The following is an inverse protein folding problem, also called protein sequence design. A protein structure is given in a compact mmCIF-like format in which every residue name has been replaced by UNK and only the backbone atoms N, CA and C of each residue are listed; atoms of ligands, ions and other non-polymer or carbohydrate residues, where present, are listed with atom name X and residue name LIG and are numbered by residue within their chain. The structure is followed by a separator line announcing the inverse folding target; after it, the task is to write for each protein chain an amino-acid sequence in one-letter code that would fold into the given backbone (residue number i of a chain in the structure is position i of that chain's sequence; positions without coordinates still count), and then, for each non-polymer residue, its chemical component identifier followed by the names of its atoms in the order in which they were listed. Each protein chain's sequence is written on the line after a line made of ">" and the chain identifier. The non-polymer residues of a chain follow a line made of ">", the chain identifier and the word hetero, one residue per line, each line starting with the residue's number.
data_IF_119944633720
#
_entry.id   IF_119944633720
#
_cell.length_a   1.000
_cell.length_b   1.000
_cell.length_c   1.000
_cell.angle_alpha   90.00
_cell.angle_beta   90.00
_cell.angle_gamma   90.00
#
_symmetry.space_group_name_H-M   'P 1'
#
loop_
_entity.id
_entity.type
_entity.pdbx_description
1 polymer ?
#
# COMPACT_ATOMS: atom_id res chain seq x y z
N UNK A 1 11.98 11.02 -10.53
CA UNK A 1 11.54 10.88 -9.25
C UNK A 1 12.74 10.29 -7.65
N UNK A 2 13.31 9.66 -8.70
CA UNK A 2 14.32 9.24 -7.40
C UNK A 2 15.22 10.50 -6.36
N UNK A 3 15.14 11.63 -7.28
CA UNK A 3 15.89 12.88 -6.15
C UNK A 3 14.78 13.46 -4.90
N UNK A 4 13.58 13.24 -5.12
CA UNK A 4 12.50 13.72 -4.53
C UNK A 4 12.40 12.67 -2.73
N UNK A 5 12.47 11.58 -3.15
CA UNK A 5 12.45 10.79 -1.72
C UNK A 5 14.04 10.70 -1.00
N UNK A 6 15.29 12.05 -0.62
CA UNK A 6 15.98 11.78 -0.35
C UNK A 6 16.03 11.30 1.70
N UNK A 7 17.21 11.73 2.07
CA UNK A 7 17.39 11.88 3.07
C UNK A 7 16.69 13.09 4.36
N UNK A 8 16.36 14.37 3.57
CA UNK A 8 15.68 15.13 3.62
C UNK A 8 14.18 14.99 3.64
N UNK A 9 13.79 14.50 2.77
CA UNK A 9 12.34 14.21 2.82
C UNK A 9 11.89 12.76 3.55
N UNK A 10 12.52 12.06 4.32
CA UNK A 10 12.80 10.72 5.28
C UNK A 10 12.53 11.62 6.54
N UNK A 11 13.27 12.38 6.78
CA UNK A 11 13.89 13.59 8.16
C UNK A 11 12.19 14.31 8.12
N UNK A 12 12.03 14.79 7.08
CA UNK A 12 10.64 15.67 7.33
C UNK A 12 9.47 15.26 7.99
N UNK A 13 8.99 14.24 6.89
CA UNK A 13 7.70 13.54 7.11
C UNK A 13 7.79 12.40 7.64
N UNK A 14 8.92 11.72 8.33
CA UNK A 14 9.14 10.13 8.99
C UNK A 14 9.97 10.66 10.47
N UNK A 15 10.38 11.67 10.62
CA UNK A 15 10.67 12.23 11.74
C UNK A 15 10.42 12.42 13.10
N UNK A 16 10.64 13.26 14.01
CA UNK A 16 9.76 13.49 15.31
C UNK A 16 8.38 13.11 15.17
N UNK A 17 7.16 13.38 14.09
CA UNK A 17 5.75 13.20 14.26
C UNK A 17 5.60 13.04 12.97
N UNK A 18 5.51 11.49 12.41
CA UNK A 18 5.13 11.17 11.24
C UNK A 18 3.85 10.60 11.13
N UNK A 19 2.98 10.81 10.06
CA UNK A 19 1.43 10.74 9.92
C UNK A 19 1.26 9.17 10.63
N UNK A 20 2.30 8.66 9.52
CA UNK A 20 2.80 6.66 10.19
C UNK A 20 3.48 6.53 10.76
N UNK A 21 3.46 6.08 11.83
CA UNK A 21 4.98 5.60 13.05
C UNK A 21 4.85 3.58 13.18
N UNK A 22 5.67 3.58 13.35
CA UNK A 22 5.67 1.90 13.21
C UNK A 22 5.01 0.97 14.14
N UNK A 23 4.30 1.77 15.61
CA UNK A 23 3.36 1.66 16.13
C UNK A 23 1.61 1.02 15.65
N UNK A 24 1.94 2.25 14.86
CA UNK A 24 0.64 2.46 14.21
C UNK A 24 0.52 1.55 12.69
N UNK A 25 1.29 1.02 11.93
CA UNK A 25 1.56 0.03 11.01
C UNK A 25 1.42 -1.21 11.68
N UNK A 26 1.90 -1.56 12.89
CA UNK A 26 2.09 -2.77 13.63
C UNK A 26 0.44 -3.11 14.06
N UNK A 27 -0.62 -2.34 14.65
CA UNK A 27 -2.06 -2.12 14.91
C UNK A 27 -2.66 -2.80 13.67
N UNK A 28 -2.35 -2.29 12.19
CA UNK A 28 -3.18 -1.98 10.87
C UNK A 28 -2.53 -3.42 10.80
N UNK A 29 -1.16 -3.44 10.69
CA UNK A 29 -0.81 -5.15 9.94
C UNK A 29 -1.88 -6.05 10.67
N UNK A 30 -1.86 -6.36 12.42
CA UNK A 30 -2.55 -7.28 13.18
C UNK A 30 -3.66 -6.92 12.66
N UNK A 31 -4.49 -6.10 12.53
CA UNK A 31 -5.75 -6.01 12.44
C UNK A 31 -6.04 -6.59 11.48
N UNK A 32 -5.30 -6.20 10.20
CA UNK A 32 -5.07 -6.81 8.66
C UNK A 32 -5.23 -8.70 8.56
N UNK A 33 -4.59 -8.93 8.98
CA UNK A 33 -4.16 -10.06 9.53
C UNK A 33 -5.08 -11.30 9.82
N UNK A 34 -5.65 -10.59 11.06
CA UNK A 34 -6.73 -10.85 11.60
C UNK A 34 -8.22 -10.95 11.22
N UNK A 35 -8.56 -10.19 10.11
CA UNK A 35 -9.49 -10.04 9.38
C UNK A 35 -9.02 -11.39 8.22
N UNK A 36 -8.39 -11.28 7.47
CA UNK A 36 -7.35 -12.16 6.37
C UNK A 36 -7.96 -13.72 7.22
N UNK A 37 -7.44 -14.26 8.23
CA UNK A 37 -7.58 -15.06 8.90
C UNK A 37 -9.18 -15.65 9.22
N UNK A 38 -9.92 -14.56 9.86
CA UNK A 38 -11.64 -14.65 9.81
C UNK A 38 -12.08 -14.77 8.94
N UNK A 39 -11.57 -14.51 7.10
CA UNK A 39 -12.17 -14.93 5.95
C UNK A 39 -11.37 -15.68 5.25
N UNK A 40 -10.59 -16.80 6.02
CA UNK A 40 -9.98 -18.04 5.79
C UNK A 40 -8.84 -17.74 4.79
N UNK A 41 -8.53 -16.21 4.63
CA UNK A 41 -7.67 -15.66 3.06
C UNK A 41 -6.23 -16.18 3.78
N UNK A 42 -5.27 -17.13 3.09
CA UNK A 42 -3.84 -17.55 4.17
C UNK A 42 -2.58 -16.62 3.48
N UNK A 43 -2.31 -15.68 4.47
CA UNK A 43 -1.27 -14.44 4.00
C UNK A 43 -0.10 -15.16 4.52
N UNK A 44 1.13 -16.08 3.10
CA UNK A 44 2.20 -16.26 3.25
C UNK A 44 3.21 -15.61 2.31
N UNK A 45 2.61 -14.40 1.20
CA UNK A 45 3.49 -13.46 0.99
C UNK A 45 3.01 -12.21 1.21
N UNK A 46 3.94 -11.39 1.33
CA UNK A 46 3.40 -9.83 1.06
C UNK A 46 4.07 -9.26 0.61
N UNK A 47 3.84 -8.45 -0.69
CA UNK A 47 4.58 -7.04 -1.06
C UNK A 47 4.59 -5.50 -0.80
N UNK A 48 4.83 -5.33 -0.33
CA UNK A 48 5.14 -3.95 0.05
C UNK A 48 5.64 -2.60 -0.82
N UNK A 49 4.55 -1.84 -1.75
CA UNK A 49 5.02 -1.12 -2.51
C UNK A 49 5.39 -0.07 -2.08
N UNK A 50 6.34 0.96 -2.39
CA UNK A 50 6.47 2.49 -1.36
C UNK A 50 6.71 1.51 0.36
N UNK A 51 8.04 0.63 0.61
CA UNK A 51 8.00 0.23 1.71
C UNK A 51 8.88 0.97 2.48
N UNK A 52 9.41 2.11 2.12
CA UNK A 52 9.73 3.14 2.74
C UNK A 52 10.93 2.69 4.09
N UNK A 53 10.07 2.98 5.11
CA UNK A 53 11.09 3.11 6.44
C UNK A 53 11.19 1.20 6.76
N UNK A 54 10.40 0.19 5.58
CA UNK A 54 10.39 -1.09 6.25
C UNK A 54 9.17 -1.25 7.63
N UNK A 55 8.61 -0.61 7.98
CA UNK A 55 7.81 -1.19 9.04
C UNK A 55 7.20 -2.58 8.80
N UNK A 56 6.43 -2.51 7.46
CA UNK A 56 6.33 -3.83 7.52
C UNK A 56 6.80 -4.96 7.70
N UNK A 57 7.74 -5.15 7.02
CA UNK A 57 8.70 -5.69 7.19
C UNK A 57 9.40 -6.50 8.44
N UNK A 58 9.49 -5.04 9.57
CA UNK A 58 9.99 -5.40 10.66
C UNK A 58 8.64 -5.80 11.72
N UNK A 59 7.80 -5.61 11.52
CA UNK A 59 6.47 -6.00 11.95
C UNK A 59 6.61 -7.34 11.58
N UNK A 60 6.46 -8.11 10.56
CA UNK A 60 6.38 -9.15 9.90
C UNK A 60 7.73 -9.95 10.24
N UNK A 61 8.43 -9.64 10.21
CA UNK A 61 10.25 -10.81 11.18
C UNK A 61 9.38 -11.18 12.34
N UNK A 62 9.29 -10.01 13.13
CA UNK A 62 8.66 -10.29 14.69
C UNK A 62 7.84 -10.92 15.06
N UNK A 63 6.48 -10.95 14.19
CA UNK A 63 5.63 -11.44 14.49
C UNK A 63 4.77 -12.79 13.76
N UNK A 64 5.55 -12.56 12.11
CA UNK A 64 5.28 -13.48 11.49
C UNK A 64 6.11 -13.83 10.69
N UNK A 65 7.41 -14.53 10.97
CA UNK A 65 8.41 -14.80 10.38
C UNK A 65 8.49 -15.89 9.12
N UNK A 66 7.69 -16.77 9.09
CA UNK A 66 7.33 -17.67 7.93
C UNK A 66 6.78 -17.19 7.21
N UNK A 67 6.15 -15.62 7.01
CA UNK A 67 5.70 -15.27 5.82
C UNK A 67 6.59 -14.17 5.01
N UNK A 68 6.80 -14.24 3.78
CA UNK A 68 7.83 -14.62 2.74
C UNK A 68 7.59 -12.57 2.53
N UNK A 69 8.52 -12.03 2.72
CA UNK A 69 7.93 -10.52 2.63
C UNK A 69 8.98 -10.07 1.49
N UNK A 70 8.37 -8.93 0.49
CA UNK A 70 9.41 -8.37 -0.62
C UNK A 70 9.04 -6.80 -0.56
N UNK A 71 9.73 -6.33 -0.31
CA UNK A 71 9.66 -4.38 -0.10
C UNK A 71 10.40 -3.81 -1.46
N UNK A 72 9.11 -3.05 -2.15
CA UNK A 72 9.81 -2.23 -3.33
C UNK A 72 9.70 -0.82 -3.20
N UNK A 73 10.92 -0.16 -3.44
CA UNK A 73 10.37 1.66 -3.47
C UNK A 73 11.57 2.45 -4.76
N UNK A 74 10.80 3.60 -5.18
CA UNK A 74 11.18 4.17 -5.68
C UNK A 74 12.35 5.23 -4.93
N UNK A 75 12.33 5.09 -4.26
CA UNK A 75 13.29 5.80 -3.61
C UNK A 75 14.93 4.97 -3.22
N UNK A 76 16.04 5.28 -3.91
CA UNK A 76 17.27 4.95 -3.27
C UNK A 76 18.05 5.08 -2.37
N UNK A 77 17.48 6.48 -1.36
CA UNK A 77 17.46 6.38 -0.27
C UNK A 77 17.08 5.50 0.49
N UNK A 78 16.12 5.14 0.39
CA UNK A 78 15.23 4.07 1.20
C UNK A 78 16.00 3.00 0.85
N UNK A 79 16.04 2.27 -0.71
CA UNK A 79 16.20 0.82 -0.64
C UNK A 79 17.68 0.89 -0.34
N UNK A 80 18.84 1.70 -0.02
CA UNK A 80 20.22 1.33 0.38
C UNK A 80 19.97 1.67 2.19
N UNK A 81 18.92 2.21 2.35
CA UNK A 81 19.22 2.29 3.77
C UNK A 81 18.23 0.91 4.74
N UNK A 82 16.76 0.95 4.54
CA UNK A 82 16.18 -0.28 4.41
C UNK A 82 16.23 -1.53 3.69
N UNK A 83 16.93 -2.11 2.82
CA UNK A 83 16.88 -2.89 2.18
C UNK A 83 16.13 -3.38 1.21
N UNK A 84 15.25 -2.65 0.42
CA UNK A 84 14.74 -2.81 -0.39
C UNK A 84 14.89 -3.31 -1.82
N UNK A 85 14.33 -3.57 -3.05
CA UNK A 85 14.22 -3.54 -4.16
C UNK A 85 14.29 -2.45 -4.76
N UNK A 86 14.97 -1.32 -5.28
CA UNK A 86 14.56 -0.58 -6.80
C UNK A 86 14.00 -0.55 -7.35
N UNK A 87 12.66 -0.06 -7.17
CA UNK A 87 11.78 -0.21 -8.15
C UNK A 87 10.87 0.82 -8.74
N UNK A 88 10.43 1.32 -9.63
CA UNK A 88 9.58 2.24 -10.11
C UNK A 88 7.85 1.07 -10.22
N UNK A 89 7.02 1.20 -9.36
CA UNK A 89 5.73 0.58 -9.53
C UNK A 89 5.41 0.52 -11.14
N UNK A 90 5.16 1.74 -11.81
CA UNK A 90 4.34 1.90 -12.59
C UNK A 90 5.20 1.24 -13.98
N UNK A 91 6.38 0.70 -13.99
CA UNK A 91 7.22 0.12 -14.86
C UNK A 91 7.69 -1.33 -14.38
N UNK A 92 7.76 -1.33 -13.31
CA UNK A 92 8.00 -3.01 -12.61
C UNK A 92 6.82 -4.05 -12.64
N UNK A 93 7.62 -5.33 -12.86
CA UNK A 93 7.10 -6.15 -13.89
C UNK A 93 7.38 -7.81 -12.35
N UNK A 94 5.98 -7.77 -11.35
CA UNK A 94 5.88 -9.06 -10.96
C UNK A 94 6.32 -10.08 -11.23
N UNK A 95 7.26 -10.90 -10.93
CA UNK A 95 7.88 -12.14 -11.20
C UNK A 95 6.76 -13.23 -10.35
N UNK A 96 5.79 -13.09 -9.59
CA UNK A 96 4.82 -13.61 -8.50
C UNK A 96 4.11 -13.10 -8.28
N UNK A 97 2.49 -13.46 -7.74
CA UNK A 97 1.72 -13.03 -6.82
C UNK A 97 1.82 -13.45 -5.48
N UNK A 98 1.87 -12.42 -4.43
CA UNK A 98 0.95 -11.95 -3.54
C UNK A 98 0.02 -12.14 -2.84
N UNK A 99 -0.18 -12.59 -1.47
CA UNK A 99 -0.99 -12.90 -0.84
C UNK A 99 -2.03 -11.67 -0.31
N UNK A 100 -1.16 -11.18 0.06
CA UNK A 100 -1.40 -9.64 0.44
C UNK A 100 -0.38 -8.66 -0.45
N UNK A 101 -0.78 -7.37 -1.22
CA UNK A 101 -0.24 -6.16 -1.36
C UNK A 101 -0.63 -5.35 -0.47
N UNK A 102 0.37 -4.48 -0.38
CA UNK A 102 0.12 -2.84 0.86
C UNK A 102 0.78 -2.31 -0.38
N UNK A 103 -0.04 -0.92 -0.54
CA UNK A 103 0.37 0.38 -1.23
C UNK A 103 -0.43 1.35 -0.71
N UNK A 104 0.53 1.72 0.64
CA UNK A 104 0.33 3.22 1.28
C UNK A 104 0.51 4.56 0.74
N UNK A 105 0.24 4.94 0.64
CA UNK A 105 0.80 6.60 0.17
C UNK A 105 1.73 6.94 -1.19
N UNK A 106 1.52 6.12 -2.01
CA UNK A 106 2.54 5.67 -3.33
C UNK A 106 2.03 6.94 -4.54
N UNK A 107 0.67 5.69 -4.30
CA UNK A 107 -0.03 6.53 -6.09
C UNK A 107 -0.38 8.50 -6.18
N UNK A 108 -0.40 8.89 -4.92
CA UNK A 108 -0.57 10.50 -5.21
C UNK A 108 1.02 11.18 -6.01
N UNK A 109 1.84 10.17 -5.69
CA UNK A 109 2.92 10.78 -6.26
C UNK A 109 3.60 10.78 -8.29
N UNK A 110 2.04 9.86 -8.51
CA UNK A 110 2.47 9.25 -9.85
C UNK A 110 1.73 9.93 -10.62
N UNK A 111 1.86 10.67 -12.02
CA UNK A 111 1.04 11.57 -12.66
C UNK A 111 -0.13 10.09 -13.44
N UNK A 112 -1.44 10.71 -13.78
CA UNK A 112 -2.60 9.45 -14.43
C UNK A 112 -2.21 8.71 -15.03
N UNK A 113 -0.83 8.39 -15.84
CA UNK A 113 -0.76 7.94 -16.83
C UNK A 113 -0.02 6.34 -16.09
N UNK A 114 1.30 6.68 -15.67
CA UNK A 114 1.65 5.91 -14.63
C UNK A 114 1.09 5.88 -13.25
N UNK A 115 -0.34 6.01 -12.45
CA UNK A 115 -0.94 5.96 -11.59
C UNK A 115 -2.25 4.70 -12.28
N UNK A 116 -2.00 5.13 -13.30
CA UNK A 116 -3.20 3.90 -14.31
C UNK A 116 -2.62 2.40 -14.61
N UNK A 117 -1.19 2.65 -14.86
CA UNK A 117 -0.18 1.65 -14.83
C UNK A 117 0.20 0.60 -13.74
N UNK A 118 0.37 1.78 -12.75
CA UNK A 118 0.09 1.06 -11.61
C UNK A 118 -0.63 0.24 -10.58
N UNK A 119 -1.74 0.65 -10.67
CA UNK A 119 -3.10 -0.04 -10.70
C UNK A 119 -2.75 -1.35 -11.40
N UNK A 120 -2.64 -1.37 -12.69
CA UNK A 120 -2.61 -2.41 -13.57
C UNK A 120 -1.53 -3.32 -12.68
N UNK A 121 -0.30 -2.69 -12.05
CA UNK A 121 0.54 -3.65 -12.01
C UNK A 121 0.16 -4.51 -10.82
N UNK A 122 -0.54 -3.79 -9.60
CA UNK A 122 -0.64 -4.21 -8.59
C UNK A 122 -1.82 -5.34 -8.42
N UNK A 123 -2.77 -5.15 -9.88
CA UNK A 123 -3.79 -6.42 -10.03
C UNK A 123 -2.89 -7.48 -10.76
N UNK A 124 -1.96 -7.50 -11.00
CA UNK A 124 -1.03 -8.57 -11.56
C UNK A 124 -0.65 -9.44 -10.24
N UNK A 125 0.51 -8.24 -9.08
CA UNK A 125 0.96 -8.85 -8.47
C UNK A 125 0.24 -9.46 -7.21
N UNK A 126 -1.33 -9.23 -7.50
CA UNK A 126 -2.34 -9.55 -6.09
C UNK A 126 -2.92 -10.93 -6.59
N UNK A 127 -3.42 -11.44 -5.66
CA UNK A 127 -3.83 -12.93 -5.82
C UNK A 127 -5.13 -12.92 -4.67
N UNK A 128 -4.94 -12.48 -3.50
CA UNK A 128 -5.58 -12.36 -1.91
C UNK A 128 -6.13 -10.70 -1.93
N UNK A 129 -5.34 -10.14 -0.91
CA UNK A 129 -6.16 -8.79 -0.54
C UNK A 129 -4.86 -7.60 -0.53
N UNK A 130 -5.77 -6.48 -1.61
CA UNK A 130 -4.99 -5.24 -1.14
C UNK A 130 -5.21 -4.30 -0.38
N UNK A 131 -4.25 -3.91 0.50
CA UNK A 131 -4.64 -2.26 1.07
C UNK A 131 -3.88 -1.19 0.17
N UNK A 132 -4.80 -0.65 0.03
CA UNK A 132 -5.03 0.61 -0.69
C UNK A 132 -5.18 1.70 -0.29
N UNK A 133 -4.15 2.62 0.03
CA UNK A 133 -4.19 3.57 0.96
C UNK A 133 -3.64 4.63 0.18
N UNK A 134 -4.39 5.80 0.09
CA UNK A 134 -3.70 7.19 -0.81
C UNK A 134 -4.83 8.69 -0.63
N UNK A 135 -4.47 9.43 -0.20
CA UNK A 135 -5.29 11.09 0.16
C UNK A 135 -5.72 11.41 -1.07
N UNK A 136 -7.12 11.18 -1.21
CA UNK A 136 -7.95 12.00 -1.95
C UNK A 136 -8.17 13.25 -2.02
N UNK A 137 -8.99 14.15 -3.23
CA UNK A 137 -9.49 15.33 -2.96
C UNK A 137 -10.41 15.52 -1.87
N UNK A 138 -11.11 14.68 -1.23
CA UNK A 138 -12.15 14.41 -0.33
C UNK A 138 -11.67 14.93 1.25
N UNK A 139 -10.74 13.74 1.58
CA UNK A 139 -9.65 13.74 2.65
C UNK A 139 -8.88 14.98 2.80
N UNK A 140 -8.70 16.06 1.69
CA UNK A 140 -7.87 17.79 1.92
C UNK A 140 -8.31 18.06 3.14
N UNK A 141 -10.20 18.06 3.05
CA UNK A 141 -10.28 19.03 4.10
C UNK A 141 -11.45 18.74 5.18
N UNK A 142 -10.73 17.49 5.28
CA UNK A 142 -11.87 16.73 6.51
C UNK A 142 -10.70 15.61 7.41
N UNK A 143 -10.26 14.85 6.94
CA UNK A 143 -9.21 14.17 7.81
C UNK A 143 -7.57 14.43 7.56
N UNK A 144 -7.44 15.09 6.50
CA UNK A 144 -5.85 15.73 6.67
C UNK A 144 -5.32 16.59 7.69
N UNK A 145 -4.17 15.51 8.19
CA UNK A 145 -3.57 16.95 9.25
C UNK A 145 -2.03 17.68 7.91
N UNK A 146 -2.63 18.54 7.32
CA UNK A 146 -2.01 19.49 6.71
C UNK A 146 -0.57 19.50 7.04
N UNK A 147 -0.46 19.83 8.15
CA UNK A 147 1.16 19.99 8.73
C UNK A 147 2.10 18.66 8.67
N UNK A 148 1.26 18.06 8.72
CA UNK A 148 2.46 16.94 8.88
C UNK A 148 2.61 15.88 7.36
N UNK A 149 1.22 15.94 6.57
CA UNK A 149 0.97 16.04 5.27
C UNK A 149 1.85 15.87 4.27
N UNK A 150 3.15 15.37 3.12
CA UNK A 150 3.29 16.09 2.28
C UNK A 150 1.95 16.41 0.82
N UNK A 151 2.02 17.89 0.71
CA UNK A 151 0.66 18.39 -0.26
C UNK A 151 1.03 18.76 -1.41
N UNK A 152 2.32 18.72 -1.81
CA UNK A 152 3.01 18.77 -3.31
C UNK A 152 2.53 16.48 -3.87
N UNK A 153 1.66 16.93 -4.43
CA UNK A 153 0.79 15.45 -4.55
C UNK A 153 -0.01 15.58 -5.82
N UNK A 154 -0.30 14.80 -6.60
CA UNK A 154 -1.24 14.63 -7.31
C UNK A 154 -2.85 14.12 -6.53
N UNK A 155 -3.46 15.13 -6.46
CA UNK A 155 -5.01 15.08 -5.92
C UNK A 155 -6.06 14.65 -6.82
N UNK A 156 -6.73 13.41 -6.57
CA UNK A 156 -7.57 12.77 -7.27
C UNK A 156 -8.84 12.39 -6.45
N UNK A 157 -10.20 11.83 -7.09
CA UNK A 157 -11.09 11.84 -6.48
C UNK A 157 -11.20 10.56 -5.76
N UNK A 158 -11.79 9.52 -5.14
CA UNK A 158 -11.98 8.43 -4.54
C UNK A 158 -12.65 7.92 -5.49
N UNK A 159 -13.54 8.29 -6.67
CA UNK A 159 -14.17 7.69 -7.53
C UNK A 159 -13.19 7.23 -8.59
N UNK A 160 -12.52 8.44 -8.80
CA UNK A 160 -11.17 7.64 -10.01
C UNK A 160 -10.57 6.49 -9.46
N UNK A 161 -10.05 6.42 -8.43
CA UNK A 161 -9.28 5.66 -7.80
C UNK A 161 -10.20 3.97 -7.69
N UNK A 162 -11.59 4.00 -7.39
CA UNK A 162 -12.18 3.17 -7.51
C UNK A 162 -12.75 2.70 -9.00
N UNK A 163 -13.21 3.60 -9.81
CA UNK A 163 -12.90 2.84 -11.14
C UNK A 163 -12.06 1.71 -11.62
N UNK A 164 -10.80 2.41 -11.11
CA UNK A 164 -9.33 1.55 -11.98
C UNK A 164 -9.49 0.37 -10.72
N UNK A 165 -9.48 0.43 -10.04
CA UNK A 165 -9.35 -0.85 -9.17
C UNK A 165 -10.47 -1.97 -9.27
N UNK A 166 -12.23 -1.00 -9.76
CA UNK A 166 -13.21 -2.63 -9.62
C UNK A 166 -12.76 -3.23 -10.97
N UNK A 167 -11.61 -2.95 -11.65
CA UNK A 167 -11.23 -4.02 -12.86
C UNK A 167 -11.03 -5.05 -12.46
N UNK A 168 -10.01 -5.28 -11.16
CA UNK A 168 -9.08 -6.39 -10.95
C UNK A 168 -9.46 -7.26 -9.27
N UNK A 169 -10.22 -5.85 -8.73
CA UNK A 169 -10.84 -5.81 -7.34
C UNK A 169 -12.34 -5.66 -6.66
N UNK A 170 -12.45 -6.42 -5.68
CA UNK A 170 -13.67 -5.99 -5.15
C UNK A 170 -14.04 -4.98 -3.81
N UNK A 171 -13.89 -3.92 -3.74
CA UNK A 171 -14.30 -2.90 -2.49
C UNK A 171 -14.62 -3.77 -1.28
N UNK A 172 -13.97 -3.80 0.13
CA UNK A 172 -14.13 -4.77 0.97
C UNK A 172 -14.60 -3.51 2.40
N UNK A 173 -13.85 -2.49 2.06
CA UNK A 173 -13.85 -0.83 2.50
C UNK A 173 -12.49 -0.82 3.44
N UNK A 174 -12.63 0.49 4.24
CA UNK A 174 -11.55 1.07 5.34
C UNK A 174 -10.16 0.82 4.15
N UNK A 175 -9.87 0.46 3.35
CA UNK A 175 -8.74 0.62 2.19
C UNK A 175 -8.28 -0.48 1.73
N UNK A 176 -9.52 -1.46 1.92
CA UNK A 176 -8.75 -3.31 1.83
C UNK A 176 -10.25 -3.12 0.60
N UNK A 177 -9.06 -4.27 -0.09
CA UNK A 177 -9.88 -4.48 -1.73
C UNK A 177 -9.46 -6.32 -1.87
N UNK A 178 -10.43 -7.17 -2.31
CA UNK A 178 -9.99 -8.76 -2.51
C UNK A 178 -10.06 -8.71 -4.00
N UNK A 179 -9.00 -9.37 -4.54
CA UNK A 179 -8.59 -9.40 -5.81
C UNK A 179 -9.91 -10.73 -6.04
N UNK A 180 -10.18 -10.28 -7.56
CA UNK A 180 -11.25 -11.04 -8.32
C UNK A 180 -10.89 -12.67 -8.43
N UNK A 181 -9.60 -13.07 -8.21
CA UNK A 181 -8.97 -13.80 -8.17
C UNK A 181 -8.82 -15.06 -7.22
N UNK A 182 -9.13 -14.56 -5.81
CA UNK A 182 -9.48 -15.16 -4.47
C UNK A 182 -10.09 -15.69 -4.34
N UNK A 183 -10.69 -16.89 -3.78
CA UNK A 183 -12.23 -17.82 -3.97
C UNK A 183 -12.52 -17.11 -2.68
N UNK A 184 -12.06 -16.61 -1.61
CA UNK A 184 -12.69 -16.09 -0.85
C UNK A 184 -14.43 -15.65 -0.69
N UNK A 185 -15.14 -16.31 -0.02
CA UNK A 185 -17.00 -15.77 0.04
C UNK A 185 -16.92 -14.39 1.16
N UNK A 186 -17.91 -13.58 0.85
CA UNK A 186 -17.85 -12.80 1.76
C UNK A 186 -19.93 -12.64 1.65
N UNK A 187 -20.19 -12.21 2.71
CA UNK A 187 -21.18 -11.91 3.20
C UNK A 187 -21.55 -10.55 2.42
N UNK A 188 -22.99 -10.50 2.05
CA UNK A 188 -23.42 -9.13 1.49
C UNK A 188 -22.81 -8.10 2.24
N UNK A 189 -22.72 -7.90 3.42
CA UNK A 189 -22.68 -6.61 4.47
C UNK A 189 -21.00 -6.39 4.69
N UNK A 190 -20.32 -7.38 4.34
CA UNK A 190 -19.14 -7.41 4.01
C UNK A 190 -18.18 -6.83 3.25
N UNK A 191 -18.69 -6.94 1.56
CA UNK A 191 -18.42 -5.76 1.26
C UNK A 191 -18.95 -4.39 0.74
N UNK A 192 -18.00 -3.34 0.09
CA UNK A 192 -18.96 -2.02 -0.12
C UNK A 192 -19.88 -2.68 -1.59
N UNK A 193 -20.91 -1.90 -1.48
CA UNK A 193 -22.57 -1.88 -2.63
C UNK A 193 -21.79 -1.60 -3.95
#
# INVERSE_FOLDING_TARGET
>A
MAERFDAAYYRRFYGRRPVHNRQHIAHLAEGLIALAAWWRIPIRSVLDVGAGKGYWRDWLAETRPTVKYHGIDASEYACRRYHHELADIAVWQPRRKYDLVVCQSVMQYLDDKDAAKAIGTLEVACRGLLLFDTPTVGDRETVLDTSRTDLDIRWRTGKWYRQRLAVGFTEIGGGLWLSRECPALFYELEHAP
#
